data_IF_212971865574
#
_entry.id   IF_212971865574
#
_cell.length_a   1.000
_cell.length_b   1.000
_cell.length_c   1.000
_cell.angle_alpha   90.00
_cell.angle_beta   90.00
_cell.angle_gamma   90.00
#
_symmetry.space_group_name_H-M   'P 1'
#
loop_
_entity.id
_entity.type
_entity.pdbx_description
1 polymer ?
#
# COMPACT_ATOMS: atom_id res chain seq x y z
N UNK A 1 1.94 4.61 21.81
CA UNK A 1 2.24 3.90 20.46
C UNK A 1 3.86 3.47 20.47
N UNK A 2 4.56 5.00 19.89
CA UNK A 2 6.05 4.56 19.81
C UNK A 2 6.67 3.42 20.57
N UNK A 3 6.25 3.35 21.87
CA UNK A 3 7.10 1.83 23.36
C UNK A 3 5.98 0.66 22.98
N UNK A 4 5.06 0.77 22.31
CA UNK A 4 4.75 -0.69 21.47
C UNK A 4 5.98 -1.38 20.65
N UNK A 5 6.17 -2.72 21.40
CA UNK A 5 7.33 -3.44 20.81
C UNK A 5 6.45 -4.28 19.99
N UNK A 6 7.49 -4.95 18.82
CA UNK A 6 7.35 -5.64 17.60
C UNK A 6 5.99 -6.98 18.13
N UNK A 7 6.11 -7.78 19.01
CA UNK A 7 5.79 -8.84 19.74
C UNK A 7 4.34 -8.24 19.77
N UNK A 8 4.06 -6.90 19.94
CA UNK A 8 3.22 -6.77 20.76
C UNK A 8 2.05 -6.66 19.54
N UNK A 9 2.58 -5.99 18.57
CA UNK A 9 2.07 -5.57 17.28
C UNK A 9 1.86 -6.86 16.75
N UNK A 10 2.19 -8.13 16.35
CA UNK A 10 1.88 -9.19 15.84
C UNK A 10 1.31 -10.05 16.63
N UNK A 11 1.12 -9.80 17.74
CA UNK A 11 0.10 -10.39 18.90
C UNK A 11 -1.00 -9.91 18.06
N UNK A 12 -1.45 -8.80 18.13
CA UNK A 12 -2.53 -7.53 17.94
C UNK A 12 -3.25 -8.07 16.86
N UNK A 13 -2.48 -8.27 15.44
CA UNK A 13 -2.96 -8.57 14.50
C UNK A 13 -3.42 -9.83 14.07
N UNK A 14 -3.30 -11.07 14.99
CA UNK A 14 -3.67 -12.48 14.58
C UNK A 14 -5.40 -12.28 14.95
N UNK A 15 -5.41 -11.29 15.82
CA UNK A 15 -7.11 -10.88 16.44
C UNK A 15 -7.74 -10.29 15.51
N UNK A 16 -7.18 -10.09 13.94
CA UNK A 16 -8.11 -8.98 13.05
C UNK A 16 -9.25 -10.32 12.04
N UNK A 17 -10.32 -9.89 11.90
CA UNK A 17 -11.18 -10.37 11.24
C UNK A 17 -11.95 -10.02 10.48
N UNK A 18 -12.19 -8.57 10.32
CA UNK A 18 -12.66 -7.46 9.36
C UNK A 18 -11.66 -6.30 8.71
N UNK A 19 -12.34 -6.06 7.90
CA UNK A 19 -11.09 -5.29 6.76
C UNK A 19 -11.36 -3.89 7.71
N UNK A 20 -12.31 -3.46 8.67
CA UNK A 20 -12.67 -2.20 8.82
C UNK A 20 -11.66 -2.44 10.42
N UNK A 21 -11.25 -3.40 11.08
CA UNK A 21 -10.40 -3.03 11.64
C UNK A 21 -8.94 -3.25 11.52
N UNK A 22 -8.42 -3.88 10.52
CA UNK A 22 -7.60 -4.21 10.36
C UNK A 22 -7.32 -2.45 9.80
N UNK A 23 -7.93 -1.98 8.84
CA UNK A 23 -7.91 0.01 8.32
C UNK A 23 -7.64 0.58 9.45
N UNK A 24 -8.79 0.70 10.25
CA UNK A 24 -8.56 1.48 11.16
C UNK A 24 -7.40 1.47 12.06
N UNK A 25 -7.07 0.28 12.90
CA UNK A 25 -5.66 0.03 13.33
C UNK A 25 -4.47 0.49 12.38
N UNK A 26 -4.33 0.02 11.39
CA UNK A 26 -3.29 0.72 10.34
C UNK A 26 -3.31 2.35 10.19
N UNK A 27 -4.61 2.99 9.96
CA UNK A 27 -4.38 4.30 10.09
C UNK A 27 -4.14 4.81 11.03
N UNK A 28 -5.10 4.57 11.89
CA UNK A 28 -5.05 5.08 13.21
C UNK A 28 -3.76 5.23 14.19
N UNK A 29 -3.26 3.78 14.23
CA UNK A 29 -2.12 3.49 15.61
C UNK A 29 -0.65 3.65 15.05
N UNK A 30 -0.52 2.64 13.14
CA UNK A 30 0.22 2.66 13.06
C UNK A 30 1.29 3.48 11.91
N UNK A 31 0.40 3.84 11.52
CA UNK A 31 0.80 4.80 9.96
C UNK A 31 2.25 5.69 10.27
N UNK A 32 2.37 5.77 11.40
CA UNK A 32 3.39 6.68 12.07
C UNK A 32 4.17 6.13 13.17
N UNK A 33 4.26 4.96 12.92
CA UNK A 33 4.82 4.22 14.33
C UNK A 33 6.09 4.36 13.47
N UNK A 34 7.52 3.70 13.90
CA UNK A 34 8.91 3.63 13.38
C UNK A 34 9.09 2.13 13.00
N UNK A 35 8.08 1.14 13.23
CA UNK A 35 8.35 0.07 12.80
C UNK A 35 6.78 0.25 11.40
N UNK A 36 6.60 0.72 10.98
CA UNK A 36 5.42 0.87 9.95
C UNK A 36 5.80 -0.15 8.79
N UNK A 37 6.91 0.47 8.25
CA UNK A 37 7.57 -0.22 6.74
C UNK A 37 8.01 -1.56 7.77
N UNK A 38 8.71 -1.63 7.99
CA UNK A 38 8.87 -3.24 8.44
C UNK A 38 7.56 -4.00 8.39
N UNK A 39 6.71 -3.14 8.93
CA UNK A 39 5.68 -4.47 9.25
C UNK A 39 4.48 -4.53 7.96
N UNK A 40 4.73 -3.72 6.98
CA UNK A 40 4.04 -3.50 5.58
C UNK A 40 4.87 -4.77 5.09
N UNK A 41 6.22 -4.81 5.41
CA UNK A 41 6.75 -5.70 4.56
C UNK A 41 6.54 -7.34 4.95
N UNK A 42 6.72 -7.43 6.44
CA UNK A 42 6.57 -8.52 7.11
C UNK A 42 5.22 -9.37 6.65
N UNK A 43 4.04 -7.96 7.15
CA UNK A 43 3.03 -8.73 7.29
C UNK A 43 2.41 -8.89 5.77
N UNK A 44 2.83 -8.67 4.83
CA UNK A 44 2.05 -8.68 3.39
C UNK A 44 2.53 -10.34 3.34
N UNK A 45 3.53 -10.70 3.85
CA UNK A 45 4.01 -12.13 3.59
C UNK A 45 3.14 -13.36 3.96
N UNK A 46 2.61 -13.26 5.21
CA UNK A 46 1.74 -13.64 5.51
C UNK A 46 0.42 -14.94 5.27
N UNK A 47 -0.20 -15.76 5.56
CA UNK A 47 -0.56 -16.64 5.25
C UNK A 47 -2.40 -16.22 5.39
N UNK A 48 -2.29 -15.69 6.45
CA UNK A 48 -3.46 -15.37 6.91
C UNK A 48 -4.18 -13.97 5.98
N UNK A 49 -5.39 -13.77 5.99
CA UNK A 49 -6.00 -13.05 4.93
C UNK A 49 -5.78 -11.17 5.60
N UNK A 50 -6.16 -11.16 6.90
CA UNK A 50 -6.22 -9.89 7.52
C UNK A 50 -5.13 -9.38 7.92
N UNK A 51 -4.35 -10.30 8.32
CA UNK A 51 -2.71 -10.12 8.96
C UNK A 51 -2.10 -9.51 7.32
N UNK A 52 -2.15 -10.61 6.14
CA UNK A 52 -1.62 -9.94 4.62
C UNK A 52 -2.00 -9.01 4.44
N UNK A 53 -3.29 -8.20 4.58
CA UNK A 53 -4.00 -7.13 4.62
C UNK A 53 -3.88 -5.99 5.00
N UNK A 54 -2.96 -6.35 6.39
CA UNK A 54 -2.98 -4.99 7.37
C UNK A 54 -1.47 -4.43 6.62
N UNK A 55 -0.53 -5.35 6.01
CA UNK A 55 0.93 -5.04 5.42
C UNK A 55 0.46 -4.28 4.27
N UNK A 56 -0.47 -4.45 2.89
CA UNK A 56 -1.05 -3.70 1.74
C UNK A 56 -1.55 -2.00 2.71
N UNK A 57 -2.18 -2.60 3.49
CA UNK A 57 -2.91 -1.24 3.92
C UNK A 57 -2.04 -0.24 4.92
N UNK A 58 -0.90 -0.82 5.38
CA UNK A 58 0.11 0.06 5.84
C UNK A 58 1.29 0.26 4.73
N UNK A 59 1.56 -0.41 3.25
CA UNK A 59 2.10 0.66 2.31
C UNK A 59 0.92 1.70 2.06
N UNK A 60 -0.17 1.72 1.93
CA UNK A 60 -1.12 2.57 1.27
C UNK A 60 -1.43 3.95 2.44
N UNK A 61 -1.05 4.00 3.28
CA UNK A 61 -1.62 4.74 4.65
C UNK A 61 -0.09 5.59 4.79
N UNK A 62 0.87 4.79 4.54
CA UNK A 62 2.24 5.32 4.48
C UNK A 62 2.78 6.54 3.63
N UNK A 63 1.66 6.19 2.06
CA UNK A 63 1.75 7.19 0.90
C UNK A 63 1.28 8.26 1.10
N UNK A 64 0.35 8.84 2.63
CA UNK A 64 -0.09 10.13 2.84
C UNK A 64 0.10 10.31 4.16
N UNK A 65 0.82 9.66 4.50
CA UNK A 65 0.74 9.93 6.40
C UNK A 65 2.20 10.41 6.43
N UNK A 66 3.46 9.75 6.07
CA UNK A 66 4.80 10.65 6.23
C UNK A 66 4.76 11.97 4.96
N UNK A 67 4.99 13.23 4.99
CA UNK A 67 4.42 13.73 4.05
C UNK A 67 6.39 14.41 3.35
N UNK A 68 7.34 14.18 4.37
CA UNK A 68 8.77 14.04 3.77
C UNK A 68 9.52 12.75 3.56
N UNK A 69 9.02 11.49 3.74
CA UNK A 69 9.81 10.77 2.85
C UNK A 69 10.31 10.61 1.62
N UNK A 70 10.90 10.26 1.28
CA UNK A 70 11.60 10.78 -0.42
C UNK A 70 11.18 8.97 -0.72
N UNK A 71 11.31 9.22 -2.34
CA UNK A 71 10.16 8.17 -3.39
C UNK A 71 10.84 6.39 -2.98
N UNK A 72 12.61 6.72 -2.30
CA UNK A 72 12.57 5.08 -2.32
C UNK A 72 11.86 4.12 -1.49
N UNK A 73 11.77 5.13 -0.61
CA UNK A 73 10.74 4.50 0.60
C UNK A 73 9.46 3.29 -0.39
N UNK A 74 8.70 4.10 -0.87
CA UNK A 74 7.63 3.64 -1.68
C UNK A 74 8.02 2.69 -2.70
N UNK A 75 9.26 3.52 -3.56
CA UNK A 75 9.59 2.27 -4.74
C UNK A 75 10.07 0.59 -3.95
N UNK A 76 10.06 0.33 -3.18
CA UNK A 76 10.58 -0.69 -2.19
C UNK A 76 9.10 -1.95 -2.46
N UNK A 77 7.94 -0.87 -2.34
CA UNK A 77 6.97 -1.27 -2.51
C UNK A 77 6.27 -1.90 -4.05
N UNK A 78 6.84 -1.73 -4.88
CA UNK A 78 6.27 -2.23 -6.09
C UNK A 78 6.63 -3.48 -6.84
N UNK A 79 7.59 -4.08 -6.18
CA UNK A 79 7.65 -5.32 -6.39
C UNK A 79 6.56 -6.55 -5.31
N UNK A 80 6.57 -5.61 -4.34
CA UNK A 80 5.79 -6.63 -3.42
C UNK A 80 4.20 -6.61 -4.04
N UNK A 81 3.92 -5.52 -4.31
CA UNK A 81 2.14 -5.33 -5.08
C UNK A 81 2.16 -6.18 -6.39
N UNK A 82 3.46 -6.80 -7.29
CA UNK A 82 3.10 -7.31 -8.14
C UNK A 82 3.23 -8.66 -7.61
N UNK A 83 4.31 -9.02 -6.96
CA UNK A 83 4.80 -10.38 -6.47
C UNK A 83 2.82 -11.03 -5.65
N UNK A 84 2.13 -9.87 -4.96
CA UNK A 84 0.59 -10.37 -4.61
C UNK A 84 -0.41 -10.01 -5.13
N UNK A 85 -0.50 -9.31 -6.63
CA UNK A 85 -1.52 -9.11 -7.42
C UNK A 85 -2.22 -10.55 -7.82
N UNK A 86 -2.01 -11.75 -8.04
CA UNK A 86 -2.22 -12.61 -8.17
C UNK A 86 -3.61 -13.17 -7.07
N UNK A 87 -3.19 -12.62 -5.80
CA UNK A 87 -4.06 -13.37 -4.40
C UNK A 87 -5.40 -12.99 -5.10
N UNK A 88 -6.45 -13.95 -5.10
CA UNK A 88 -7.72 -13.82 -5.53
C UNK A 88 -8.81 -13.52 -4.17
N UNK A 89 -8.26 -13.57 -3.12
CA UNK A 89 -8.73 -13.39 -1.77
C UNK A 89 -9.48 -11.48 -1.81
N UNK A 90 -10.57 -11.44 -1.62
CA UNK A 90 -11.08 -9.86 -1.64
C UNK A 90 -10.38 -9.02 -0.60
N UNK A 91 -10.30 -9.19 0.60
CA UNK A 91 -10.04 -8.02 0.91
C UNK A 91 -8.32 -8.05 0.67
N UNK A 92 -7.56 -8.78 0.79
CA UNK A 92 -5.77 -8.41 0.09
C UNK A 92 -5.92 -7.74 -1.33
N UNK A 93 -6.58 -8.37 -2.12
CA UNK A 93 -6.72 -7.60 -3.71
C UNK A 93 -7.07 -6.16 -3.66
N UNK A 94 -8.47 -6.18 -2.80
CA UNK A 94 -8.70 -4.33 -2.54
C UNK A 94 -7.54 -3.60 -1.93
N UNK A 95 -6.83 -4.13 -0.80
CA UNK A 95 -5.80 -3.80 -0.24
C UNK A 95 -4.43 -3.33 -1.32
N UNK A 96 -4.16 -4.58 -2.11
CA UNK A 96 -2.66 -4.36 -2.89
C UNK A 96 -3.60 -3.08 -3.85
N UNK A 97 -4.69 -2.97 -4.44
CA UNK A 97 -4.85 -2.26 -5.44
C UNK A 97 -4.83 -0.74 -4.54
N UNK A 98 -5.20 -0.44 -3.66
CA UNK A 98 -5.41 0.77 -3.08
C UNK A 98 -3.67 0.87 -2.64
N UNK A 99 -3.03 0.25 -2.10
CA UNK A 99 -1.70 0.44 -2.04
C UNK A 99 -0.90 1.10 -3.09
N UNK A 100 -0.96 1.01 -4.56
CA UNK A 100 -0.66 1.03 -5.56
C UNK A 100 -1.23 2.22 -5.97
N UNK A 101 -2.24 2.67 -5.94
CA UNK A 101 -3.18 3.81 -5.85
C UNK A 101 -2.64 4.99 -5.61
N UNK A 102 -2.69 4.89 -3.63
CA UNK A 102 -1.90 5.97 -3.05
C UNK A 102 -0.85 5.80 -2.86
N UNK A 103 -0.07 5.41 -3.63
CA UNK A 103 1.72 5.25 -3.53
C UNK A 103 1.88 6.26 -4.59
N UNK A 104 1.30 5.77 -6.12
CA UNK A 104 1.05 6.66 -7.68
C UNK A 104 0.48 7.67 -7.00
N UNK A 105 -0.78 8.33 -6.50
CA UNK A 105 -1.39 10.24 -6.25
C UNK A 105 0.22 10.59 -5.08
N UNK A 106 1.44 9.74 -4.61
CA UNK A 106 1.76 10.95 -3.85
C UNK A 106 2.71 12.01 -4.63
N UNK A 107 3.36 11.83 -5.91
CA UNK A 107 3.70 12.96 -6.66
C UNK A 107 3.64 12.12 -8.33
N UNK A 108 4.38 13.13 -9.52
CA UNK A 108 4.22 12.66 -10.54
C UNK A 108 5.08 11.74 -10.38
N UNK A 109 6.56 11.42 -9.79
CA UNK A 109 7.25 10.15 -10.29
C UNK A 109 6.93 8.75 -9.91
N UNK A 110 6.41 8.87 -8.73
CA UNK A 110 5.62 7.53 -8.18
C UNK A 110 4.54 7.52 -9.20
N UNK A 111 3.78 8.60 -9.26
CA UNK A 111 2.87 8.10 -10.09
C UNK A 111 3.07 7.49 -11.97
N UNK A 112 4.02 7.89 -12.04
CA UNK A 112 4.50 7.17 -13.32
C UNK A 112 5.19 5.72 -13.02
N UNK A 113 5.40 5.76 -12.11
CA UNK A 113 6.74 4.10 -11.32
C UNK A 113 4.67 3.48 -11.47
N UNK A 114 3.82 4.00 -10.82
CA UNK A 114 2.83 3.11 -10.19
C UNK A 114 2.42 2.77 -11.21
N UNK A 115 2.35 3.50 -12.51
CA UNK A 115 1.84 3.15 -14.09
C UNK A 115 2.12 1.56 -14.41
N UNK A 116 3.59 2.49 -14.48
CA UNK A 116 4.36 0.90 -14.93
C UNK A 116 4.18 -0.48 -14.50
N UNK A 117 4.10 -0.02 -12.70
CA UNK A 117 4.04 -1.61 -11.85
C UNK A 117 2.46 -2.03 -12.33
N UNK A 118 1.56 -0.86 -12.47
CA UNK A 118 -0.09 -1.60 -12.88
C UNK A 118 0.22 -2.26 -14.51
N UNK A 119 0.93 -1.50 -15.15
CA UNK A 119 1.26 -2.35 -16.66
C UNK A 119 1.86 -3.58 -16.68
N UNK A 120 2.87 -4.32 -15.40
CA UNK A 120 3.43 -5.65 -15.29
C UNK A 120 2.64 -6.18 -14.58
N UNK A 121 1.86 -5.51 -13.95
CA UNK A 121 0.36 -6.72 -13.01
C UNK A 121 0.02 -7.17 -14.03
N UNK A 122 -0.40 -6.45 -15.44
CA UNK A 122 -1.87 -6.13 -16.27
C UNK A 122 -1.13 -7.60 -17.13
N UNK A 123 0.07 -7.99 -17.51
CA UNK A 123 0.70 -8.53 -17.78
C UNK A 123 0.29 -10.63 -17.12
N UNK A 124 -0.02 -10.31 -15.82
CA UNK A 124 -1.00 -11.52 -15.52
C UNK A 124 -2.34 -12.28 -15.77
N UNK A 125 -2.40 -13.20 -16.01
CA UNK A 125 -3.66 -13.96 -15.93
C UNK A 125 -4.46 -13.79 -15.48
N UNK A 126 -4.21 -13.79 -13.90
CA UNK A 126 -5.20 -13.93 -13.03
C UNK A 126 -6.11 -12.77 -12.65
N UNK A 127 -7.50 -12.51 -12.36
CA UNK A 127 -8.39 -11.77 -12.50
C UNK A 127 -8.23 -10.89 -11.42
N UNK A 128 -7.62 -11.37 -10.10
CA UNK A 128 -7.70 -10.46 -9.46
C UNK A 128 -6.55 -9.18 -9.85
N UNK A 129 -5.18 -9.95 -10.73
CA UNK A 129 -4.14 -8.58 -10.82
C UNK A 129 -5.15 -8.08 -12.03
N UNK A 130 -5.75 -8.45 -13.08
CA UNK A 130 -6.34 -7.65 -14.09
C UNK A 130 -7.20 -6.95 -13.45
N UNK A 131 -8.26 -6.76 -12.19
CA UNK A 131 -8.81 -6.04 -11.75
C UNK A 131 -8.03 -4.82 -11.29
N UNK A 132 -6.92 -5.13 -10.42
CA UNK A 132 -5.99 -4.76 -9.91
C UNK A 132 -5.31 -3.41 -10.68
N UNK A 133 -4.50 -3.68 -12.12
CA UNK A 133 -4.01 -2.76 -13.20
C UNK A 133 -5.09 -2.31 -13.86
N UNK A 134 -6.18 -2.52 -13.91
CA UNK A 134 -6.96 -1.79 -14.90
C UNK A 134 -8.26 -0.73 -13.91
N UNK A 135 -8.32 -0.58 -12.87
CA UNK A 135 -8.77 -0.14 -11.70
C UNK A 135 -7.70 1.06 -11.46
N UNK A 136 -6.55 0.59 -11.12
CA UNK A 136 -5.28 1.67 -10.78
C UNK A 136 -4.81 2.40 -12.26
N UNK A 137 -4.36 2.14 -13.32
CA UNK A 137 -4.40 2.45 -14.26
C UNK A 137 -5.70 3.78 -14.67
N UNK A 138 -7.11 3.34 -14.65
CA UNK A 138 -8.24 4.08 -14.87
C UNK A 138 -7.95 5.33 -14.19
N UNK A 139 -7.10 5.21 -13.15
CA UNK A 139 -7.72 5.97 -11.63
C UNK A 139 -6.20 6.90 -11.95
N UNK A 140 -4.88 6.43 -12.37
CA UNK A 140 -3.82 7.00 -11.93
C UNK A 140 -3.56 7.98 -13.17
N UNK A 141 -4.19 7.82 -14.18
CA UNK A 141 -4.19 8.17 -15.85
C UNK A 141 -4.84 8.89 -16.04
N UNK A 142 -6.53 9.38 -15.19
CA UNK A 142 -7.38 10.14 -15.30
C UNK A 142 -7.20 11.55 -15.19
N UNK A 143 -7.43 12.52 -16.04
CA UNK A 143 -7.08 13.91 -16.57
C UNK A 143 -8.04 14.37 -14.31
N UNK A 144 -8.37 14.10 -13.77
CA UNK A 144 -8.57 14.37 -12.46
C UNK A 144 -8.11 14.11 -11.56
N UNK A 145 -7.07 13.31 -11.99
CA UNK A 145 -5.82 12.61 -10.94
C UNK A 145 -5.49 13.53 -9.29
N UNK A 146 -6.24 13.64 -8.51
CA UNK A 146 -5.35 14.53 -7.46
C UNK A 146 -4.01 13.89 -6.88
N UNK A 147 -2.62 14.50 -7.70
CA UNK A 147 -1.46 13.83 -6.84
C UNK A 147 -1.36 15.15 -5.66
N UNK A 148 -0.64 14.74 -4.55
CA UNK A 148 -0.58 15.31 -3.24
C UNK A 148 0.60 16.40 -3.37
N UNK A 149 1.61 15.96 -4.27
CA UNK A 149 3.00 16.82 -4.34
C UNK A 149 3.80 16.29 -3.50
N UNK A 150 3.83 15.16 -2.69
CA UNK A 150 4.80 14.60 -1.18
C UNK A 150 6.26 14.13 -2.24
N UNK A 151 7.50 14.59 -1.34
CA UNK A 151 7.35 15.55 -0.22
C UNK A 151 7.28 17.12 -1.04
N UNK A 152 6.89 17.83 -0.62
CA UNK A 152 6.45 19.17 -0.53
C UNK A 152 7.24 20.31 -1.23
N UNK A 153 8.50 20.24 -0.37
CA UNK A 153 9.72 20.59 -0.64
C UNK A 153 10.37 20.69 -1.95
N UNK A 154 10.00 19.10 -2.78
CA UNK A 154 10.64 19.13 -3.91
C UNK A 154 9.49 19.62 -5.03
N UNK A 155 8.50 19.39 -5.03
CA UNK A 155 7.24 19.51 -6.06
C UNK A 155 6.24 20.40 -6.20
N UNK A 156 6.01 21.54 -4.99
CA UNK A 156 5.20 22.58 -5.06
C UNK A 156 6.40 23.73 -5.26
N UNK A 157 7.25 23.69 -5.60
CA UNK A 157 8.29 24.67 -5.71
C UNK A 157 7.54 26.07 -6.62
#
# INVERSE_FOLDING_TARGET
>A
PKEISEEVLDKWITHFNTWEICDSFCMQLLKFHPLAIKKALEWSKRANEFEKRAGFVLMATYGFADKNAGNEVFEQFFPILVEHANDERIYVKKAVNWALRQIGKRNVDLQKKAIETANEILKQSSRSAQWIAKDALKELQGEKVNILDYPRSIYRK
#
